data_IF_606623517589
#
_entry.id   IF_606623517589
#
_cell.length_a   1.000
_cell.length_b   1.000
_cell.length_c   1.000
_cell.angle_alpha   90.00
_cell.angle_beta   90.00
_cell.angle_gamma   90.00
#
_symmetry.space_group_name_H-M   'P 1'
#
loop_
_entity.id
_entity.type
_entity.pdbx_description
1 polymer ?
#
# COMPACT_ATOMS: atom_id res chain seq x y z
N UNK A 1 -20.71 13.83 0.91
CA UNK A 1 -20.62 13.41 1.56
C UNK A 1 -21.82 12.91 2.96
N UNK A 2 -22.46 13.64 3.67
CA UNK A 2 -23.61 13.66 4.42
C UNK A 2 -24.74 12.51 3.83
N UNK A 3 -24.85 12.18 2.92
CA UNK A 3 -26.17 11.41 2.14
C UNK A 3 -25.61 10.16 2.25
N UNK A 4 -24.13 10.29 2.05
CA UNK A 4 -23.32 8.74 2.56
C UNK A 4 -23.31 8.21 4.23
N UNK A 5 -23.00 9.30 4.71
CA UNK A 5 -23.05 9.34 6.28
C UNK A 5 -24.21 8.89 7.11
N UNK A 6 -25.41 9.79 6.37
CA UNK A 6 -26.79 9.64 7.07
C UNK A 6 -27.07 7.64 6.86
N UNK A 7 -26.68 7.40 5.83
CA UNK A 7 -27.23 5.97 5.18
C UNK A 7 -26.63 5.04 5.82
N UNK A 8 -25.57 5.49 6.69
CA UNK A 8 -24.98 3.97 7.22
C UNK A 8 -25.01 3.93 8.99
N UNK A 9 -24.78 2.71 9.41
CA UNK A 9 -24.53 2.55 10.78
C UNK A 9 -22.90 2.44 10.89
N UNK A 10 -22.42 2.34 9.95
CA UNK A 10 -21.01 2.11 10.48
C UNK A 10 -19.90 3.22 10.40
N UNK A 11 -18.77 3.56 10.65
CA UNK A 11 -18.29 4.92 10.49
C UNK A 11 -17.34 4.98 8.81
N UNK A 12 -18.28 6.14 8.21
CA UNK A 12 -17.83 6.53 6.72
C UNK A 12 -16.34 7.54 7.18
N UNK A 13 -15.02 6.86 6.44
CA UNK A 13 -13.91 7.63 6.12
C UNK A 13 -13.55 8.19 4.69
N UNK A 14 -12.88 8.98 4.77
CA UNK A 14 -12.94 10.20 3.39
C UNK A 14 -11.13 9.46 3.45
N UNK A 15 -11.10 9.17 1.97
CA UNK A 15 -9.30 9.42 1.15
C UNK A 15 -9.25 10.82 0.50
N UNK A 16 -8.66 11.82 -0.05
CA UNK A 16 -8.50 12.90 -0.77
C UNK A 16 -7.31 13.51 -0.82
N UNK A 17 -7.50 13.94 -1.40
CA UNK A 17 -5.90 14.62 -1.98
C UNK A 17 -5.52 16.41 -1.64
N UNK A 18 -4.32 17.02 -1.94
CA UNK A 18 -4.10 18.32 -1.63
C UNK A 18 -5.05 19.15 -2.25
N UNK A 19 -5.76 19.16 -3.34
CA UNK A 19 -6.68 19.50 -3.83
C UNK A 19 -6.63 19.42 -5.88
N UNK A 20 -7.09 20.03 -6.66
CA UNK A 20 -6.81 19.75 -8.23
C UNK A 20 -5.73 20.00 -8.51
N UNK A 21 -5.02 21.21 -8.35
CA UNK A 21 -3.74 21.54 -8.62
C UNK A 21 -3.15 22.57 -7.84
N UNK A 22 -2.27 23.11 -8.15
CA UNK A 22 -0.90 23.54 -7.72
C UNK A 22 -1.64 25.09 -7.07
N UNK A 23 -2.31 25.90 -7.85
CA UNK A 23 -3.38 26.70 -8.09
C UNK A 23 -4.40 26.61 -6.83
N UNK A 24 -5.06 25.60 -6.57
CA UNK A 24 -5.89 24.77 -5.95
C UNK A 24 -6.21 24.10 -4.61
N UNK A 25 -5.01 24.09 -4.11
CA UNK A 25 -4.50 23.43 -2.69
C UNK A 25 -5.25 23.65 -1.08
N UNK A 26 -6.81 23.68 -1.24
CA UNK A 26 -7.85 24.24 -0.60
C UNK A 26 -8.12 22.81 0.63
N UNK A 27 -7.22 22.34 0.93
CA UNK A 27 -7.44 20.76 1.55
C UNK A 27 -7.92 21.30 2.91
N UNK A 28 -7.38 22.44 3.73
CA UNK A 28 -7.35 22.78 5.09
C UNK A 28 -8.96 23.31 5.09
N UNK A 29 -9.61 23.48 4.36
CA UNK A 29 -11.38 24.18 4.04
C UNK A 29 -12.27 22.75 3.62
N UNK A 30 -11.49 22.07 2.51
CA UNK A 30 -12.07 20.95 2.68
C UNK A 30 -11.67 19.95 4.01
N UNK A 31 -11.24 19.58 4.64
CA UNK A 31 -11.13 18.92 5.31
C UNK A 31 -12.11 19.48 6.80
N UNK A 32 -11.98 20.39 7.03
CA UNK A 32 -13.23 21.16 8.16
C UNK A 32 -14.25 20.80 7.38
N UNK A 33 -15.31 20.67 6.20
CA UNK A 33 -16.39 20.65 6.05
C UNK A 33 -16.77 19.14 5.91
N UNK A 34 -15.55 18.36 5.06
CA UNK A 34 -15.98 16.70 5.45
C UNK A 34 -16.01 16.51 7.21
N UNK A 35 -15.09 17.04 8.02
CA UNK A 35 -15.41 16.73 9.11
C UNK A 35 -16.54 16.82 10.13
N UNK A 36 -17.58 18.29 9.52
CA UNK A 36 -18.79 18.77 9.60
C UNK A 36 -20.10 17.85 9.37
N UNK A 37 -19.76 17.21 8.19
CA UNK A 37 -20.40 16.27 7.53
C UNK A 37 -20.86 14.89 8.32
N UNK A 38 -19.48 14.47 9.05
CA UNK A 38 -19.79 13.71 10.20
C UNK A 38 -18.86 12.58 9.71
N UNK A 39 -17.55 12.41 8.75
CA UNK A 39 -17.08 11.06 8.53
C UNK A 39 -15.86 11.25 10.07
N UNK A 40 -15.86 9.91 10.32
CA UNK A 40 -15.29 9.52 11.32
C UNK A 40 -13.39 9.61 11.05
N UNK A 41 -12.57 9.45 9.94
CA UNK A 41 -11.29 9.97 9.72
C UNK A 41 -10.76 9.83 8.03
N UNK A 42 -10.02 11.00 8.20
CA UNK A 42 -9.65 11.66 6.82
C UNK A 42 -8.12 11.37 6.42
N UNK A 43 -8.20 10.71 5.55
CA UNK A 43 -6.76 10.41 4.62
C UNK A 43 -6.37 11.23 3.28
N UNK A 44 -5.42 11.96 3.85
CA UNK A 44 -4.75 12.98 2.51
C UNK A 44 -3.80 12.79 2.07
N UNK A 45 -3.48 12.54 0.84
CA UNK A 45 -2.61 11.98 -0.18
C UNK A 45 -1.65 13.38 -0.41
N UNK A 46 -0.66 13.87 0.07
CA UNK A 46 0.41 14.65 -0.16
C UNK A 46 0.53 15.26 -1.73
N UNK A 47 -0.37 14.84 -2.55
CA UNK A 47 -0.27 15.91 -3.90
C UNK A 47 -1.51 15.92 -4.23
N UNK A 48 -1.52 17.10 -5.16
CA UNK A 48 -2.82 17.89 -5.96
C UNK A 48 -3.43 16.20 -6.74
N UNK A 49 -4.57 16.32 -7.38
CA UNK A 49 -5.07 15.73 -8.69
C UNK A 49 -4.25 15.96 -9.94
N UNK A 50 -3.49 16.94 -10.48
CA UNK A 50 -3.30 17.28 -11.54
C UNK A 50 -1.35 16.64 -11.34
N UNK A 51 -0.98 16.52 -10.15
CA UNK A 51 0.51 16.27 -10.09
C UNK A 51 0.58 14.60 -10.78
N UNK A 52 -1.09 14.01 -10.57
CA UNK A 52 -0.85 12.52 -10.32
C UNK A 52 0.05 11.45 -9.55
N UNK A 53 1.36 11.40 -9.86
CA UNK A 53 2.49 10.43 -9.22
C UNK A 53 4.15 11.56 -9.66
N UNK A 54 3.94 12.34 -10.12
CA UNK A 54 5.31 13.05 -10.43
C UNK A 54 4.94 14.15 -9.57
N UNK A 55 6.75 14.64 -9.18
CA UNK A 55 6.90 15.31 -7.97
C UNK A 55 6.98 14.63 -6.33
N UNK A 56 7.53 15.15 -5.56
CA UNK A 56 7.27 15.01 -4.33
C UNK A 56 5.68 14.99 -3.59
N UNK A 57 5.14 13.96 -2.64
CA UNK A 57 4.41 14.15 -2.07
C UNK A 57 4.66 15.52 -0.78
N UNK A 58 3.80 16.32 -0.72
CA UNK A 58 3.79 18.05 0.13
C UNK A 58 2.97 17.13 1.20
N UNK A 59 3.85 17.32 2.25
CA UNK A 59 3.40 16.47 3.72
C UNK A 59 3.21 18.31 4.42
N UNK A 60 3.41 19.17 4.06
CA UNK A 60 3.57 20.61 5.21
C UNK A 60 1.87 21.01 5.51
N UNK A 61 0.71 20.78 4.12
CA UNK A 61 -0.51 20.76 4.45
C UNK A 61 -1.21 19.79 5.17
N UNK A 62 -0.77 18.41 5.09
CA UNK A 62 -1.05 17.54 6.27
C UNK A 62 -0.99 17.70 7.64
N UNK A 63 0.34 18.15 7.55
CA UNK A 63 0.21 19.03 8.78
C UNK A 63 -0.69 19.87 9.80
N UNK A 64 -0.67 20.77 8.30
CA UNK A 64 -1.11 22.25 8.80
C UNK A 64 -2.92 21.74 9.13
N UNK A 65 -3.15 20.77 8.05
CA UNK A 65 -4.56 20.03 9.00
C UNK A 65 -5.10 19.53 9.69
N UNK A 66 -3.55 18.57 10.42
CA UNK A 66 -3.40 18.10 11.86
C UNK A 66 -3.64 18.81 12.89
N UNK A 67 -2.59 20.26 12.23
CA UNK A 67 -2.69 21.12 13.66
C UNK A 67 -3.68 22.38 13.44
N UNK A 68 -4.45 21.94 12.90
CA UNK A 68 -5.56 22.71 12.65
C UNK A 68 -6.98 22.80 14.40
N UNK A 69 -7.25 23.63 15.01
CA UNK A 69 -7.75 23.61 15.87
C UNK A 69 -9.06 23.23 15.92
N UNK A 70 -9.46 23.33 14.59
CA UNK A 70 -10.93 23.11 14.39
C UNK A 70 -11.02 21.22 14.42
N UNK A 71 -9.67 20.79 14.15
CA UNK A 71 -9.91 19.20 13.47
C UNK A 71 -10.16 18.65 14.62
N UNK A 72 -10.79 17.56 14.83
CA UNK A 72 -10.98 16.58 15.83
C UNK A 72 -11.15 15.17 15.67
N UNK A 73 -11.12 14.72 14.53
CA UNK A 73 -11.35 13.27 13.64
C UNK A 73 -9.66 13.10 13.36
N UNK A 74 -9.33 11.97 13.50
CA UNK A 74 -7.83 11.24 13.15
C UNK A 74 -7.73 11.38 11.72
N UNK A 75 -6.59 11.85 11.35
CA UNK A 75 -5.65 12.61 10.09
C UNK A 75 -4.82 11.58 9.86
N UNK A 76 -5.01 10.85 8.57
CA UNK A 76 -4.00 9.69 8.06
C UNK A 76 -3.11 10.42 7.13
N UNK A 77 -2.09 10.64 7.09
CA UNK A 77 -0.92 11.16 6.45
C UNK A 77 -0.52 10.22 5.50
N UNK A 78 -0.72 10.13 3.70
CA UNK A 78 0.14 9.49 2.68
C UNK A 78 0.63 10.21 1.27
N UNK A 79 1.52 9.05 1.75
CA UNK A 79 2.58 10.07 0.24
C UNK A 79 3.93 9.26 0.31
N UNK A 80 4.84 8.84 -0.77
CA UNK A 80 5.99 8.43 -0.26
C UNK A 80 6.53 7.66 0.71
N UNK A 81 5.96 7.43 1.71
CA UNK A 81 6.37 6.75 2.60
C UNK A 81 6.97 5.20 2.36
N UNK A 82 8.52 4.74 1.79
CA UNK A 82 9.05 4.58 1.30
C UNK A 82 9.89 2.64 2.15
N UNK A 83 10.05 3.60 3.53
CA UNK A 83 10.54 3.10 4.46
C UNK A 83 10.32 3.20 5.91
N UNK A 84 10.87 2.70 6.78
CA UNK A 84 10.62 2.54 8.18
C UNK A 84 10.88 4.31 8.85
N UNK A 85 12.18 4.26 8.06
CA UNK A 85 12.67 6.09 8.77
C UNK A 85 11.44 7.06 8.22
N UNK A 86 11.80 6.65 6.77
CA UNK A 86 10.85 7.99 6.63
C UNK A 86 9.20 7.82 6.95
N UNK A 87 8.74 7.00 7.70
CA UNK A 87 7.36 6.52 8.20
C UNK A 87 7.70 7.45 9.54
N UNK A 88 8.74 7.21 10.51
CA UNK A 88 9.24 7.51 11.80
C UNK A 88 9.24 9.01 11.42
N UNK A 89 9.97 10.15 10.39
CA UNK A 89 10.14 11.40 10.05
C UNK A 89 8.88 11.63 9.69
N UNK A 90 7.77 11.34 8.88
CA UNK A 90 5.94 11.67 8.92
C UNK A 90 6.03 11.63 10.09
N UNK A 91 5.50 11.33 11.01
CA UNK A 91 5.04 10.82 12.24
C UNK A 91 6.15 12.60 12.82
N UNK A 92 6.76 12.54 13.05
CA UNK A 92 7.62 13.34 13.75
C UNK A 92 7.38 15.12 13.30
N UNK A 93 7.03 15.23 12.03
CA UNK A 93 7.17 16.39 10.84
C UNK A 93 5.48 17.18 11.18
N UNK A 94 4.82 16.01 11.69
CA UNK A 94 3.16 16.64 11.20
C UNK A 94 2.51 15.88 12.14
N UNK A 95 2.56 15.04 13.10
CA UNK A 95 1.99 15.04 14.43
C UNK A 95 0.57 13.72 13.89
N UNK A 96 0.29 13.47 12.76
CA UNK A 96 -0.49 12.55 12.00
C UNK A 96 -0.99 11.74 13.15
N UNK A 97 -2.11 10.97 13.15
CA UNK A 97 -2.19 10.23 13.98
C UNK A 97 -2.02 8.39 13.50
N UNK A 98 -2.22 8.43 12.08
CA UNK A 98 -1.62 7.59 11.53
C UNK A 98 -1.12 7.55 10.14
N UNK A 99 -0.52 6.62 9.67
CA UNK A 99 -0.09 6.68 8.34
C UNK A 99 -0.34 5.68 7.20
N UNK A 100 -0.45 6.01 5.30
CA UNK A 100 -1.10 5.24 4.75
C UNK A 100 -0.10 4.73 4.33
N UNK A 101 0.31 3.44 3.47
CA UNK A 101 1.41 2.86 3.09
C UNK A 101 0.48 2.13 1.98
N UNK A 102 1.10 3.19 0.78
CA UNK A 102 0.41 2.77 -0.78
C UNK A 102 1.38 1.53 -1.76
N UNK A 103 2.04 2.48 -2.64
CA UNK A 103 2.86 1.82 -3.79
C UNK A 103 4.48 0.80 -3.15
N UNK A 104 4.81 0.77 -2.03
CA UNK A 104 5.61 0.59 -1.26
C UNK A 104 5.38 -0.77 -0.69
N UNK A 105 4.37 -0.97 -0.73
CA UNK A 105 3.61 -2.65 -0.20
C UNK A 105 3.21 -3.92 -1.06
N UNK A 106 3.44 -3.28 -2.60
CA UNK A 106 3.46 -4.06 -3.73
C UNK A 106 5.10 -4.98 -3.96
N UNK A 107 5.13 -6.11 -3.56
CA UNK A 107 5.99 -7.08 -3.79
C UNK A 107 6.86 -7.00 -2.08
N UNK A 108 6.32 -6.36 -1.30
CA UNK A 108 7.35 -6.28 0.13
C UNK A 108 6.20 -6.21 0.70
N UNK A 109 5.14 -7.32 0.94
CA UNK A 109 3.74 -6.98 2.03
C UNK A 109 4.67 -6.86 3.38
N UNK A 110 5.99 -7.34 3.91
CA UNK A 110 6.76 -7.33 5.10
C UNK A 110 6.93 -5.87 5.30
N UNK A 111 6.47 -5.11 4.93
CA UNK A 111 6.82 -3.65 4.97
C UNK A 111 6.12 -2.92 6.61
N UNK A 112 4.92 -3.33 6.57
CA UNK A 112 4.55 -3.09 7.47
C UNK A 112 4.93 -3.43 9.14
N UNK A 113 5.43 -4.58 8.56
CA UNK A 113 6.47 -5.45 10.12
C UNK A 113 7.77 -4.59 10.34
N UNK A 114 8.17 -4.22 9.64
CA UNK A 114 9.56 -3.10 9.59
C UNK A 114 9.48 -2.08 9.87
N UNK A 115 8.29 -0.94 9.45
CA UNK A 115 7.59 0.12 9.59
C UNK A 115 7.27 -0.53 11.36
N UNK A 116 6.51 -1.11 11.89
CA UNK A 116 6.22 -1.69 13.16
C UNK A 116 7.65 -1.76 14.20
N UNK A 117 8.32 -2.25 13.73
CA UNK A 117 9.70 -2.83 14.33
C UNK A 117 10.40 -1.45 14.55
N UNK A 118 10.67 -0.66 13.55
CA UNK A 118 11.68 0.28 13.83
C UNK A 118 10.66 1.35 14.81
N UNK A 119 9.52 1.62 14.46
CA UNK A 119 9.20 2.44 15.73
C UNK A 119 8.78 2.17 17.01
N UNK A 120 8.68 0.75 16.86
CA UNK A 120 9.01 0.53 18.52
C UNK A 120 10.15 0.43 19.20
N UNK A 121 11.80 -0.13 18.51
CA UNK A 121 12.97 -0.12 18.81
C UNK A 121 14.14 0.72 18.36
N UNK A 122 12.91 1.33 17.09
CA UNK A 122 14.77 2.15 16.50
C UNK A 122 15.32 1.65 15.67
N UNK A 123 15.32 0.33 15.86
CA UNK A 123 16.64 -0.54 15.00
C UNK A 123 15.81 -0.53 13.30
N UNK A 124 16.41 -1.78 13.18
CA UNK A 124 16.27 -1.98 10.95
C UNK A 124 15.41 -3.48 11.64
N UNK A 125 14.58 -3.89 11.30
CA UNK A 125 14.28 -5.08 10.83
C UNK A 125 14.71 -5.79 10.06
N UNK A 126 15.37 -6.93 10.22
CA UNK A 126 16.10 -7.97 9.35
C UNK A 126 15.65 -9.34 9.73
N UNK A 127 15.41 -9.95 8.77
CA UNK A 127 14.68 -11.15 8.67
C UNK A 127 15.52 -11.75 7.27
N UNK A 128 15.78 -13.30 7.59
CA UNK A 128 16.24 -13.97 6.29
C UNK A 128 15.68 -13.46 4.89
N UNK A 129 16.18 -13.50 3.89
CA UNK A 129 15.55 -13.64 2.20
C UNK A 129 14.81 -14.80 2.31
N UNK A 130 14.94 -16.10 2.94
CA UNK A 130 13.92 -17.26 2.65
C UNK A 130 12.91 -17.05 3.27
N UNK A 131 13.27 -16.44 4.67
CA UNK A 131 11.70 -15.83 4.85
C UNK A 131 10.53 -15.11 4.34
N UNK A 132 11.69 -13.85 3.85
CA UNK A 132 10.62 -13.06 2.32
C UNK A 132 10.07 -13.68 1.43
N UNK A 133 11.27 -14.94 0.83
CA UNK A 133 10.67 -15.86 -0.14
C UNK A 133 9.32 -16.46 0.10
N UNK A 134 9.52 -17.31 1.10
CA UNK A 134 8.29 -18.30 1.90
C UNK A 134 6.49 -16.96 2.16
N UNK A 135 6.66 -15.93 2.25
CA UNK A 135 5.85 -14.75 2.55
C UNK A 135 5.59 -14.15 0.85
N UNK A 136 6.35 -14.21 0.09
CA UNK A 136 5.47 -14.08 -1.62
C UNK A 136 4.63 -15.31 -1.96
N UNK A 137 5.39 -16.63 -1.77
CA UNK A 137 4.47 -17.48 -1.77
C UNK A 137 3.24 -17.94 -1.22
N UNK A 138 3.32 -17.39 0.26
CA UNK A 138 1.60 -17.16 0.61
C UNK A 138 1.09 -16.14 -0.69
N UNK A 139 1.43 -14.74 -0.21
CA UNK A 139 0.95 -14.01 -1.10
C UNK A 139 0.46 -14.78 -2.33
N UNK A 140 1.11 -15.53 -3.28
CA UNK A 140 0.71 -16.27 -4.32
C UNK A 140 -0.38 -17.14 -4.25
N UNK A 141 -0.35 -17.89 -3.16
CA UNK A 141 -1.31 -18.77 -2.83
C UNK A 141 -3.01 -18.21 -2.31
N UNK A 142 -3.19 -16.81 -1.46
CA UNK A 142 -3.87 -16.13 -1.23
C UNK A 142 -4.63 -15.72 -2.61
N UNK A 143 -3.92 -15.01 -3.32
CA UNK A 143 -3.94 -14.54 -4.48
C UNK A 143 -4.66 -15.89 -5.78
N UNK A 144 -4.45 -16.79 -5.80
CA UNK A 144 -4.65 -17.94 -6.53
C UNK A 144 -6.20 -18.10 -5.38
N UNK A 145 -6.41 -18.38 -4.41
CA UNK A 145 -7.30 -18.78 -3.65
C UNK A 145 -8.53 -17.81 -3.85
N UNK A 146 -8.02 -16.55 -4.03
CA UNK A 146 -9.50 -15.50 -4.02
C UNK A 146 -9.73 -15.49 -5.54
N UNK A 147 -9.07 -15.82 -6.45
CA UNK A 147 -9.63 -16.35 -7.81
C UNK A 147 -10.39 -16.95 -7.91
N UNK A 148 -9.65 -18.56 -7.47
CA UNK A 148 -11.00 -19.88 -7.41
C UNK A 148 -11.92 -19.50 -7.01
N UNK A 149 -12.19 -18.64 -5.80
CA UNK A 149 -13.60 -18.01 -5.12
C UNK A 149 -14.36 -17.53 -5.71
N UNK A 150 -13.94 -16.46 -6.10
CA UNK A 150 -14.45 -15.39 -6.72
C UNK A 150 -15.60 -16.03 -8.37
N UNK A 151 -14.61 -17.19 -8.62
CA UNK A 151 -14.81 -17.18 -10.41
C UNK A 151 -15.00 -18.92 -10.36
N UNK A 152 -16.02 -19.93 -9.12
CA UNK A 152 -15.36 -21.04 -8.91
C UNK A 152 -16.31 -22.11 -9.79
N UNK A 153 -17.80 -20.53 -10.57
CA UNK A 153 -18.27 -21.76 -11.78
C UNK A 153 -18.26 -21.34 -13.19
N UNK A 154 -17.25 -20.40 -12.98
CA UNK A 154 -16.80 -20.09 -14.81
C UNK A 154 -15.40 -20.59 -15.15
N UNK A 155 -14.48 -21.02 -14.69
CA UNK A 155 -13.01 -21.83 -14.75
C UNK A 155 -13.13 -23.27 -14.05
N UNK A 156 -12.21 -23.84 -15.02
CA UNK A 156 -11.85 -24.97 -14.52
C UNK A 156 -10.49 -24.86 -13.36
N UNK A 157 -9.85 -25.89 -12.68
CA UNK A 157 -9.22 -25.55 -11.35
C UNK A 157 -7.72 -24.57 -11.65
N UNK A 158 -7.65 -25.73 -12.92
CA UNK A 158 -5.93 -25.07 -13.84
C UNK A 158 -6.59 -23.70 -14.36
N UNK A 159 -7.56 -23.33 -15.04
CA UNK A 159 -7.41 -21.77 -14.78
C UNK A 159 -7.84 -20.70 -14.31
N UNK A 160 -8.28 -21.40 -13.39
CA UNK A 160 -8.38 -20.17 -11.71
C UNK A 160 -7.07 -20.41 -11.56
N UNK A 161 -6.42 -21.42 -11.38
CA UNK A 161 -4.73 -20.97 -10.75
C UNK A 161 -4.16 -20.08 -11.74
N UNK A 162 -3.59 -20.46 -13.35
CA UNK A 162 -3.37 -19.73 -13.67
C UNK A 162 -3.74 -18.27 -13.97
N UNK A 163 -5.13 -17.84 -13.94
CA UNK A 163 -5.33 -16.50 -13.68
C UNK A 163 -4.92 -15.88 -12.23
N UNK A 164 -5.34 -16.62 -11.14
CA UNK A 164 -4.41 -16.26 -9.89
C UNK A 164 -3.28 -15.66 -10.04
N UNK A 165 -2.22 -16.53 -10.68
CA UNK A 165 -0.96 -16.55 -10.95
C UNK A 165 -0.87 -15.31 -11.95
N UNK A 166 -1.32 -15.19 -13.03
CA UNK A 166 -1.52 -13.78 -13.26
C UNK A 166 -1.88 -12.51 -12.80
N UNK A 167 -2.60 -12.40 -11.69
CA UNK A 167 -3.12 -11.48 -11.11
C UNK A 167 -1.95 -11.34 -9.87
N UNK A 168 -1.36 -11.56 -9.78
CA UNK A 168 -0.30 -12.11 -8.60
C UNK A 168 1.56 -11.17 -9.09
N UNK A 169 2.01 -11.97 -10.23
CA UNK A 169 3.06 -11.58 -11.11
C UNK A 169 3.77 -10.36 -10.69
N UNK A 170 2.03 -8.95 -11.22
CA UNK A 170 3.13 -7.64 -10.52
C UNK A 170 3.27 -7.38 -9.69
N UNK A 171 3.05 -8.19 -8.10
CA UNK A 171 4.03 -8.04 -7.12
C UNK A 171 5.02 -8.86 -6.95
N UNK A 172 5.50 -10.39 -7.70
CA UNK A 172 6.55 -10.69 -7.72
C UNK A 172 7.30 -9.75 -9.23
N UNK A 173 6.84 -9.10 -9.76
CA UNK A 173 7.68 -8.28 -10.94
C UNK A 173 8.58 -7.37 -10.08
N UNK A 174 7.81 -6.14 -9.24
CA UNK A 174 7.82 -5.30 -8.08
C UNK A 174 8.80 -5.72 -7.06
N UNK A 175 8.78 -6.90 -6.32
CA UNK A 175 9.63 -7.17 -5.38
C UNK A 175 11.25 -6.45 -5.44
N UNK A 176 11.49 -5.70 -4.35
CA UNK A 176 12.95 -5.80 -3.75
C UNK A 176 13.86 -6.92 -3.69
N UNK A 177 13.27 -7.91 -3.11
CA UNK A 177 13.66 -9.51 -3.16
C UNK A 177 14.83 -9.74 -3.61
N UNK A 178 14.65 -9.21 -4.64
CA UNK A 178 15.43 -10.04 -6.06
C UNK A 178 16.22 -9.16 -6.80
N UNK A 179 16.24 -7.64 -6.19
CA UNK A 179 16.99 -6.46 -6.55
C UNK A 179 18.56 -6.74 -6.27
N UNK A 180 19.60 -6.87 -6.81
CA UNK A 180 20.98 -6.92 -7.00
C UNK A 180 21.14 -8.57 -7.04
N UNK A 181 20.81 -9.71 -7.17
CA UNK A 181 20.95 -11.15 -7.88
C UNK A 181 21.58 -11.04 -8.88
N UNK A 182 22.63 -11.18 -8.92
CA UNK A 182 23.40 -11.28 -10.13
C UNK A 182 22.82 -12.17 -11.53
N UNK A 183 22.75 -11.85 -13.11
CA UNK A 183 22.11 -12.73 -13.85
C UNK A 183 20.38 -13.20 -13.65
N UNK A 184 19.50 -12.44 -13.02
CA UNK A 184 18.14 -12.68 -12.84
C UNK A 184 17.21 -12.52 -13.44
N UNK A 185 18.06 -12.02 -14.72
CA UNK A 185 16.61 -11.70 -15.74
C UNK A 185 15.76 -12.70 -16.49
N UNK A 186 16.69 -14.08 -16.47
CA UNK A 186 16.01 -15.55 -16.92
C UNK A 186 15.31 -15.80 -15.81
N UNK A 187 15.79 -16.08 -14.68
CA UNK A 187 14.83 -16.12 -13.69
C UNK A 187 13.95 -15.67 -13.37
N UNK A 188 13.93 -14.59 -13.24
CA UNK A 188 12.41 -13.61 -13.65
C UNK A 188 11.49 -13.74 -14.47
N UNK A 189 12.22 -14.23 -15.95
CA UNK A 189 11.37 -14.25 -17.06
C UNK A 189 10.37 -15.83 -17.07
N UNK A 190 11.35 -17.19 -16.33
CA UNK A 190 10.78 -18.06 -16.09
C UNK A 190 9.73 -17.98 -15.07
N UNK A 191 10.15 -17.50 -13.78
CA UNK A 191 8.73 -16.83 -13.00
C UNK A 191 7.77 -16.31 -13.49
N UNK A 192 7.96 -15.36 -14.30
CA UNK A 192 6.63 -14.62 -14.83
C UNK A 192 6.36 -15.21 -15.89
N UNK A 193 6.60 -16.44 -16.65
CA UNK A 193 6.14 -17.45 -17.73
C UNK A 193 5.36 -18.59 -16.72
N UNK A 194 5.58 -18.99 -15.49
CA UNK A 194 5.09 -19.99 -15.07
C UNK A 194 3.43 -20.38 -15.25
N UNK A 195 3.24 -21.36 -15.53
CA UNK A 195 1.32 -21.57 -15.95
C UNK A 195 1.01 -22.13 -14.65
N UNK A 196 1.51 -22.64 -13.54
CA UNK A 196 1.15 -23.86 -12.49
C UNK A 196 1.93 -23.45 -11.55
N UNK A 197 1.37 -23.57 -10.23
CA UNK A 197 1.97 -23.30 -8.70
C UNK A 197 2.92 -23.98 -8.80
N UNK A 198 3.19 -25.18 -8.87
CA UNK A 198 4.49 -26.54 -8.62
C UNK A 198 5.47 -25.38 -9.11
N UNK A 199 5.35 -25.18 -10.82
CA UNK A 199 6.51 -24.67 -11.76
C UNK A 199 7.12 -23.22 -11.31
N UNK A 200 6.12 -22.27 -10.28
CA UNK A 200 6.60 -21.48 -10.37
C UNK A 200 7.33 -21.17 -8.68
N UNK A 201 6.40 -22.38 -7.72
CA UNK A 201 7.71 -22.36 -6.94
C UNK A 201 8.68 -23.40 -6.89
N UNK A 202 8.89 -24.38 -7.94
CA UNK A 202 10.05 -24.72 -8.47
C UNK A 202 11.34 -23.78 -8.58
N UNK A 203 10.64 -22.66 -9.26
CA UNK A 203 11.86 -21.84 -10.34
C UNK A 203 11.99 -20.86 -9.02
N UNK A 204 11.18 -20.34 -8.13
CA UNK A 204 11.14 -19.64 -6.64
C UNK A 204 12.36 -19.97 -5.86
N UNK A 205 12.39 -21.83 -5.24
CA UNK A 205 13.27 -22.70 -4.77
C UNK A 205 14.88 -22.18 -5.24
N UNK A 206 14.90 -22.14 -6.06
CA UNK A 206 16.15 -22.14 -6.53
C UNK A 206 16.95 -20.29 -6.29
N UNK A 207 15.91 -19.70 -5.88
CA UNK A 207 17.01 -18.17 -5.92
C UNK A 207 17.39 -18.11 -4.62
N UNK A 208 17.69 -18.63 -3.36
CA UNK A 208 18.63 -18.75 -2.22
C UNK A 208 18.68 -19.88 -2.15
#
# INVERSE_FOLDING_TARGET
TKAVVDAVKVPVTVKTRLGWDMENRNIVDIAEALQDQGIAALTIHGRTRSQMYTGEADWSLIAAVKNNPRMHIPIIGNGDITSAEICRQRFEETGVDAVMIGRASFGRPWIFKEVKHYLQTGEIWDESNAWKLEVLKEQVLQGVQMIKDQRAEKYSEASAEKSGIMHIRRHLAATPLFKGIPNFKETRIAMLRAENLTDLFAIMDTIF
#
